data_IF_287474415999
#
_entry.id   IF_287474415999
#
_cell.length_a   1.000
_cell.length_b   1.000
_cell.length_c   1.000
_cell.angle_alpha   90.00
_cell.angle_beta   90.00
_cell.angle_gamma   90.00
#
_symmetry.space_group_name_H-M   'P 1'
#
loop_
_entity.id
_entity.type
_entity.pdbx_description
1 polymer ?
#
# COMPACT_ATOMS: atom_id res chain seq x y z
N UNK A 1 10.65 -17.44 5.76
CA UNK A 1 10.83 -16.08 4.99
C UNK A 1 10.47 -15.75 3.69
N UNK A 2 10.73 -16.99 2.76
CA UNK A 2 10.00 -16.63 0.90
C UNK A 2 8.37 -16.71 1.31
N UNK A 3 7.98 -18.16 1.63
CA UNK A 3 6.79 -18.21 1.96
C UNK A 3 6.07 -17.08 2.73
N UNK A 4 6.28 -16.08 3.80
CA UNK A 4 6.06 -15.22 4.52
C UNK A 4 5.81 -14.16 3.27
N UNK A 5 6.86 -13.77 2.27
CA UNK A 5 7.07 -12.49 1.14
C UNK A 5 5.75 -13.03 0.28
N UNK A 6 5.33 -14.44 -0.33
CA UNK A 6 4.75 -14.74 -1.17
C UNK A 6 2.89 -14.83 -0.75
N UNK A 7 3.06 -15.56 0.68
CA UNK A 7 1.53 -16.05 1.09
C UNK A 7 0.92 -15.15 2.07
N UNK A 8 1.75 -14.35 2.62
CA UNK A 8 1.20 -13.83 3.49
C UNK A 8 0.25 -12.70 2.87
N UNK A 9 0.81 -11.72 2.01
CA UNK A 9 0.18 -11.18 1.30
C UNK A 9 -1.50 -11.12 0.85
N UNK A 10 -1.45 -12.65 0.39
CA UNK A 10 -2.49 -13.02 -0.51
C UNK A 10 -3.60 -13.67 1.18
N UNK A 11 -3.72 -13.43 2.06
CA UNK A 11 -4.23 -13.64 3.36
C UNK A 11 -4.64 -12.42 3.90
N UNK A 12 -3.27 -11.41 3.89
CA UNK A 12 -3.78 -9.96 4.31
C UNK A 12 -4.77 -9.74 3.59
N UNK A 13 -4.55 -9.46 2.68
CA UNK A 13 -5.57 -9.01 1.20
C UNK A 13 -6.79 -9.29 1.33
N UNK A 14 -7.36 -10.86 1.35
CA UNK A 14 -8.54 -11.36 1.11
C UNK A 14 -9.11 -10.67 3.00
N UNK A 15 -8.52 -10.79 3.80
CA UNK A 15 -8.95 -10.49 5.40
C UNK A 15 -9.52 -8.63 5.40
N UNK A 16 -8.31 -7.95 4.64
CA UNK A 16 -8.39 -6.52 5.18
C UNK A 16 -9.34 -5.75 3.71
N UNK A 17 -8.82 -6.66 2.34
CA UNK A 17 -9.97 -6.12 1.34
C UNK A 17 -11.22 -7.07 0.85
N UNK A 18 -11.11 -8.12 1.13
CA UNK A 18 -11.92 -9.46 0.65
C UNK A 18 -13.00 -9.19 1.85
N UNK A 19 -12.62 -8.87 3.22
CA UNK A 19 -13.75 -8.87 4.57
C UNK A 19 -13.73 -7.60 5.12
N UNK A 20 -12.86 -7.24 5.58
CA UNK A 20 -13.15 -5.56 6.37
C UNK A 20 -13.49 -4.68 5.83
N UNK A 21 -12.95 -4.28 4.49
CA UNK A 21 -13.53 -3.07 3.49
C UNK A 21 -14.81 -3.41 2.73
N UNK A 22 -14.89 -4.72 2.89
CA UNK A 22 -16.13 -4.96 1.50
C UNK A 22 -17.35 -4.76 3.00
N UNK A 23 -17.14 -5.62 4.23
CA UNK A 23 -18.22 -5.11 5.37
C UNK A 23 -18.54 -4.05 5.87
N UNK A 24 -17.59 -3.12 5.94
CA UNK A 24 -17.39 -1.31 6.29
C UNK A 24 -17.93 -0.92 5.32
N UNK A 25 -17.81 -0.88 3.66
CA UNK A 25 -18.63 -0.31 2.88
C UNK A 25 -20.11 -0.51 2.58
N UNK A 26 -20.41 -1.51 3.44
CA UNK A 26 -22.02 -2.18 3.11
C UNK A 26 -22.67 -1.14 3.59
N UNK A 27 -21.68 -0.71 5.18
CA UNK A 27 -22.48 0.14 6.10
C UNK A 27 -22.73 1.30 6.11
N UNK A 28 -21.29 2.24 5.21
CA UNK A 28 -20.97 3.24 5.32
C UNK A 28 -20.94 3.74 3.75
N UNK A 29 -19.61 4.22 3.47
CA UNK A 29 -19.13 4.43 2.01
C UNK A 29 -17.73 4.39 1.75
N UNK A 30 -17.50 3.68 0.14
CA UNK A 30 -16.56 3.14 0.04
C UNK A 30 -15.04 3.78 0.20
N UNK A 31 -15.57 5.66 0.41
CA UNK A 31 -14.01 6.23 0.84
C UNK A 31 -13.86 5.76 2.24
N UNK A 32 -14.99 6.15 3.24
CA UNK A 32 -14.64 5.75 4.51
C UNK A 32 -14.27 4.20 4.65
N UNK A 33 -15.13 3.21 3.71
CA UNK A 33 -13.89 1.73 4.22
C UNK A 33 -12.66 1.55 3.68
N UNK A 34 -12.28 2.89 2.68
CA UNK A 34 -10.68 2.61 2.15
C UNK A 34 -9.81 3.10 3.24
N UNK A 35 -10.13 4.33 4.21
CA UNK A 35 -9.57 4.87 5.05
C UNK A 35 -9.31 4.05 6.10
N UNK A 36 -10.45 3.50 6.87
CA UNK A 36 -10.64 2.22 7.69
C UNK A 36 -9.85 1.11 7.45
N UNK A 37 -10.38 1.06 6.82
CA UNK A 37 -9.48 -0.85 5.99
C UNK A 37 -7.95 -0.83 6.48
N UNK A 38 -7.57 0.29 5.34
CA UNK A 38 -6.04 1.17 5.05
C UNK A 38 -5.04 1.36 6.98
N UNK A 39 -5.98 1.86 7.78
CA UNK A 39 -5.38 2.66 8.98
C UNK A 39 -5.51 1.43 9.93
N UNK A 40 -6.60 0.48 10.25
CA UNK A 40 -6.43 -0.82 10.58
C UNK A 40 -5.33 -1.61 10.19
N UNK A 41 -4.75 -1.60 8.71
CA UNK A 41 -3.63 -2.52 7.76
C UNK A 41 -2.89 -1.74 8.63
N UNK A 42 -2.28 -0.57 8.48
CA UNK A 42 -1.03 0.35 8.65
C UNK A 42 -1.02 -0.07 10.35
N UNK A 43 -1.75 -0.07 11.31
CA UNK A 43 -1.97 -0.33 12.66
C UNK A 43 -1.21 -1.69 13.48
N UNK A 44 -1.78 -2.94 12.40
CA UNK A 44 -1.34 -4.11 12.76
C UNK A 44 0.05 -4.34 12.69
N UNK A 45 0.81 -3.82 11.67
CA UNK A 45 2.20 -3.82 11.31
C UNK A 45 2.96 -3.01 12.31
N UNK A 46 2.73 -2.52 13.26
CA UNK A 46 3.41 -1.49 14.40
C UNK A 46 4.90 -2.22 14.53
N UNK A 47 5.62 -3.30 14.41
CA UNK A 47 6.85 -3.70 14.07
C UNK A 47 7.36 -3.23 13.08
N UNK A 48 6.88 -2.66 11.92
CA UNK A 48 7.24 -2.15 10.96
C UNK A 48 6.73 -0.75 10.71
N UNK A 49 7.50 -0.26 9.61
CA UNK A 49 7.10 1.44 9.62
C UNK A 49 5.87 1.39 9.09
N UNK A 50 4.90 2.09 9.97
CA UNK A 50 3.15 2.02 9.53
C UNK A 50 3.14 3.09 8.60
N UNK A 51 3.51 4.04 8.28
CA UNK A 51 3.52 5.27 7.38
C UNK A 51 3.12 4.00 5.98
N UNK A 52 4.63 3.62 5.52
CA UNK A 52 4.50 3.01 4.03
C UNK A 52 3.30 1.72 3.89
N UNK A 53 3.03 1.07 5.20
CA UNK A 53 1.93 0.16 5.41
C UNK A 53 0.35 0.94 5.56
N UNK A 54 0.28 2.05 5.75
CA UNK A 54 -0.79 2.86 5.83
C UNK A 54 -0.90 2.91 4.22
N UNK A 55 -0.13 3.44 3.64
CA UNK A 55 -0.01 4.25 2.02
C UNK A 55 -0.36 3.09 1.03
N UNK A 56 0.31 1.53 1.18
CA UNK A 56 -0.07 0.36 0.88
C UNK A 56 -1.36 0.02 0.97
N UNK A 57 -1.54 0.41 2.20
CA UNK A 57 -3.17 0.05 2.80
C UNK A 57 -4.17 0.46 1.66
N UNK A 58 -3.98 2.19 1.43
CA UNK A 58 -4.90 2.70 0.49
C UNK A 58 -4.86 2.65 -1.15
N UNK A 59 -3.33 1.98 -1.22
CA UNK A 59 -3.30 2.30 -2.80
C UNK A 59 -3.80 0.98 -3.01
N UNK A 60 -3.64 -0.52 -2.28
CA UNK A 60 -4.07 -1.76 -2.99
C UNK A 60 -6.11 -1.59 -2.30
N UNK A 61 -6.18 -1.08 -1.59
CA UNK A 61 -8.11 -1.16 -1.18
C UNK A 61 -8.40 -0.30 -2.79
N UNK A 62 -7.70 1.24 -3.03
CA UNK A 62 -8.15 1.74 -3.87
C UNK A 62 -8.36 0.63 -5.54
N UNK A 63 -7.05 0.06 -5.53
CA UNK A 63 -7.24 -0.55 -6.48
C UNK A 63 -8.19 -2.08 -7.17
N UNK A 64 -8.19 -2.62 -5.47
CA UNK A 64 -9.56 -3.29 -5.34
C UNK A 64 -11.25 -2.78 -5.07
N UNK A 65 -11.40 -1.59 -4.90
CA UNK A 65 -12.71 -1.39 -4.92
C UNK A 65 -12.66 -0.70 -6.47
N UNK A 66 -11.82 -0.80 -7.47
CA UNK A 66 -11.92 -0.20 -8.87
C UNK A 66 -12.34 -1.10 -9.87
N UNK A 67 -11.26 -2.21 -9.58
CA UNK A 67 -11.38 -3.27 -10.14
C UNK A 67 -11.86 -4.43 -10.13
N UNK A 68 -12.43 -4.44 -8.77
CA UNK A 68 -13.33 -5.38 -8.64
C UNK A 68 -12.93 -6.76 -7.88
N UNK A 69 -11.60 -6.77 -8.58
CA UNK A 69 -10.77 -8.07 -8.16
C UNK A 69 -9.50 -7.74 -7.29
N UNK A 70 -9.58 -8.93 -6.48
CA UNK A 70 -8.92 -9.54 -5.45
C UNK A 70 -7.55 -9.33 -5.77
N UNK A 71 -7.41 -10.24 -6.83
CA UNK A 71 -5.62 -10.60 -7.31
C UNK A 71 -4.92 -9.77 -7.75
N UNK A 72 -5.50 -8.01 -8.22
CA UNK A 72 -4.61 -7.24 -8.13
C UNK A 72 -4.08 -6.39 -7.62
N UNK A 73 -4.56 -6.25 -5.82
CA UNK A 73 -4.07 -5.71 -5.43
C UNK A 73 -3.20 -7.21 -4.50
N UNK A 74 -3.24 -8.23 -4.47
CA UNK A 74 -2.49 -9.23 -3.70
C UNK A 74 -1.24 -9.22 -5.18
N UNK A 75 -1.71 -9.47 -6.17
CA UNK A 75 -0.22 -9.05 -7.13
C UNK A 75 0.38 -7.95 -6.95
N UNK A 76 0.06 -6.76 -6.40
CA UNK A 76 1.15 -5.78 -6.10
C UNK A 76 1.18 -5.46 -5.02
N UNK A 77 1.01 -6.45 -3.77
CA UNK A 77 1.24 -6.64 -2.51
C UNK A 77 2.49 -7.36 -2.47
N UNK A 78 2.59 -8.72 -3.31
CA UNK A 78 3.67 -9.87 -3.47
C UNK A 78 4.75 -8.84 -4.00
N UNK A 79 4.48 -8.07 -5.54
CA UNK A 79 5.29 -7.23 -5.90
C UNK A 79 6.26 -6.50 -4.82
N UNK A 80 5.83 -5.71 -4.37
CA UNK A 80 6.43 -5.12 -3.28
C UNK A 80 6.78 -5.65 -2.02
N UNK A 81 6.67 -6.71 -1.50
CA UNK A 81 7.37 -7.79 -0.80
C UNK A 81 8.41 -7.89 -0.99
N UNK A 82 8.51 -8.60 -2.99
CA UNK A 82 9.43 -8.99 -3.49
C UNK A 82 10.50 -8.32 -3.57
N UNK A 83 10.14 -6.94 -4.13
CA UNK A 83 11.03 -5.53 -3.87
C UNK A 83 11.50 -5.36 -2.83
N UNK A 84 11.15 -4.99 -1.49
CA UNK A 84 11.47 -4.90 -0.10
C UNK A 84 12.31 -6.24 0.06
N UNK A 85 12.04 -7.27 -0.56
CA UNK A 85 13.06 -8.71 0.15
C UNK A 85 14.40 -8.44 -0.88
N UNK A 86 14.53 -7.90 -2.01
CA UNK A 86 15.30 -8.40 -2.94
C UNK A 86 16.28 -7.02 -2.49
N UNK A 87 16.09 -6.35 -1.70
CA UNK A 87 16.68 -4.65 -1.49
C UNK A 87 17.49 -5.52 -0.11
N UNK A 88 16.99 -6.49 0.53
CA UNK A 88 17.42 -6.99 1.43
C UNK A 88 18.81 -8.18 1.45
N UNK A 89 18.69 -8.51 -0.24
CA UNK A 89 19.81 -9.05 -0.42
C UNK A 89 20.60 -8.84 -0.45
N UNK A 90 20.78 -7.44 -1.28
CA UNK A 90 22.12 -6.42 -1.26
C UNK A 90 22.83 -6.16 -0.29
N UNK A 91 24.19 -6.89 -0.30
CA UNK A 91 25.14 -6.62 0.92
C UNK A 91 25.22 -5.46 1.06
N UNK A 92 25.35 -4.80 2.01
CA UNK A 92 25.67 -3.64 2.42
C UNK A 92 26.81 -3.70 3.16
N UNK A 93 28.18 -3.51 2.57
CA UNK A 93 29.00 -3.00 3.45
C UNK A 93 29.04 -2.53 4.56
N UNK A 94 29.39 -3.32 5.88
CA UNK A 94 29.83 -2.65 6.96
C UNK A 94 30.76 -1.92 6.91
N UNK A 95 30.17 -0.26 7.33
CA UNK A 95 31.16 0.66 7.04
C UNK A 95 31.42 1.33 9.34
N UNK A 96 32.87 0.90 8.83
CA UNK A 96 33.18 0.77 10.23
C UNK A 96 32.92 1.69 11.40
N UNK A 97 32.92 1.41 12.56
CA UNK A 97 32.08 1.99 13.61
C UNK A 97 32.67 3.27 14.19
N UNK A 98 34.33 3.27 13.74
CA UNK A 98 35.54 4.28 13.54
C UNK A 98 35.35 4.99 12.31
N UNK A 99 34.99 4.60 10.99
CA UNK A 99 34.98 5.64 10.01
C UNK A 99 34.62 6.92 10.26
N UNK A 100 35.63 7.93 10.03
CA UNK A 100 35.87 9.56 10.14
C UNK A 100 35.13 9.57 9.07
N UNK A 101 33.92 10.49 9.31
CA UNK A 101 33.08 11.29 8.91
C UNK A 101 33.85 12.10 7.87
N UNK A 102 34.18 11.94 6.54
CA UNK A 102 34.91 12.38 5.63
C UNK A 102 33.99 13.39 5.06
N UNK A 103 34.32 14.87 4.41
CA UNK A 103 33.77 15.43 3.59
C UNK A 103 32.62 14.50 2.51
N UNK A 104 33.65 13.50 1.51
CA UNK A 104 33.24 13.11 0.64
C UNK A 104 31.94 12.10 1.31
N UNK A 105 31.87 11.54 2.27
CA UNK A 105 30.74 11.09 2.78
C UNK A 105 29.29 11.79 2.89
N UNK A 106 29.79 12.64 3.01
CA UNK A 106 29.05 14.54 3.53
C UNK A 106 28.21 14.55 2.48
N UNK A 107 28.98 14.73 1.03
CA UNK A 107 28.96 15.38 -0.16
C UNK A 107 27.98 13.92 -1.17
N UNK A 108 28.33 12.71 -0.83
CA UNK A 108 27.35 11.50 -1.41
C UNK A 108 26.23 11.38 -0.28
N UNK A 109 25.89 11.62 0.67
CA UNK A 109 24.66 11.27 1.80
C UNK A 109 24.06 12.96 1.25
N UNK A 110 24.68 14.02 1.22
CA UNK A 110 23.77 15.25 0.88
C UNK A 110 23.18 15.24 -0.79
N UNK A 111 24.07 14.54 -1.41
CA UNK A 111 23.69 14.22 -2.85
C UNK A 111 22.72 13.03 -2.82
N UNK A 112 22.28 12.38 -2.17
CA UNK A 112 21.56 11.21 -2.23
C UNK A 112 20.15 11.79 -1.31
N UNK A 113 20.11 12.74 -0.50
CA UNK A 113 19.02 13.35 0.20
C UNK A 113 18.63 14.86 -0.74
N UNK A 114 19.41 15.32 -1.75
CA UNK A 114 19.03 16.34 -2.67
C UNK A 114 18.16 15.13 -3.73
N UNK A 115 18.94 13.94 -4.60
CA UNK A 115 17.77 13.25 -5.40
C UNK A 115 16.68 12.90 -4.26
N UNK A 116 16.30 11.93 -3.76
CA UNK A 116 15.66 11.68 -3.03
C UNK A 116 14.56 12.24 -2.40
N UNK A 117 15.01 13.40 -1.91
CA UNK A 117 14.09 14.87 -1.86
C UNK A 117 12.77 15.30 -2.90
N UNK A 118 14.37 15.67 -4.36
CA UNK A 118 13.28 15.74 -5.87
C UNK A 118 12.28 14.91 -6.46
N UNK A 119 12.78 13.06 -5.89
CA UNK A 119 11.72 12.88 -6.55
C UNK A 119 10.61 12.56 -5.71
N UNK A 120 10.72 12.89 -4.07
CA UNK A 120 9.58 13.09 -3.44
C UNK A 120 8.48 13.93 -3.76
N UNK A 121 9.42 15.46 -4.36
CA UNK A 121 8.81 16.32 -4.48
C UNK A 121 7.97 16.28 -5.53
N UNK A 122 8.28 15.61 -6.90
CA UNK A 122 7.87 15.44 -8.08
C UNK A 122 6.81 14.31 -8.14
N UNK A 123 7.06 13.34 -7.72
CA UNK A 123 6.24 11.83 -6.88
C UNK A 123 4.78 12.54 -6.21
N UNK A 124 5.01 12.95 -5.16
CA UNK A 124 4.11 13.20 -4.32
C UNK A 124 2.53 13.80 -5.12
N UNK A 125 2.90 15.18 -5.54
CA UNK A 125 1.77 15.67 -6.62
C UNK A 125 1.41 14.41 -7.45
N UNK A 126 2.28 13.86 -8.06
CA UNK A 126 1.32 13.14 -9.03
C UNK A 126 0.50 12.11 -8.22
N UNK A 127 1.09 11.25 -7.00
CA UNK A 127 0.67 10.35 -6.10
C UNK A 127 -0.82 10.71 -5.88
N UNK A 128 -1.02 12.13 -5.04
CA UNK A 128 -1.93 12.94 -4.67
C UNK A 128 -2.99 12.83 -5.83
N UNK A 129 -2.36 13.23 -7.10
CA UNK A 129 -3.39 13.87 -8.48
C UNK A 129 -4.25 12.01 -8.64
N UNK A 130 -3.61 11.49 -9.04
CA UNK A 130 -4.00 9.90 -9.01
C UNK A 130 -5.13 9.39 -7.89
N UNK A 131 -4.64 9.34 -6.41
CA UNK A 131 -5.45 9.29 -5.43
C UNK A 131 -6.87 9.93 -5.14
N UNK A 132 -6.43 10.64 -5.60
CA UNK A 132 -7.70 12.03 -6.13
C UNK A 132 -8.58 12.02 -7.24
N UNK A 133 -7.99 11.23 -8.24
CA UNK A 133 -9.07 11.24 -9.67
C UNK A 133 -9.16 10.13 -9.19
N UNK A 134 -8.84 8.57 -8.55
CA UNK A 134 -9.40 7.54 -9.07
C UNK A 134 -10.59 7.21 -7.52
N UNK A 135 -10.15 8.30 -6.32
CA UNK A 135 -11.15 8.22 -5.72
C UNK A 135 -11.97 9.33 -5.85
N UNK A 136 -12.70 10.06 -6.96
CA UNK A 136 -13.41 10.66 -7.09
C UNK A 136 -14.46 9.32 -7.74
N UNK A 137 -15.79 9.76 -6.77
CA UNK A 137 -16.88 9.12 -7.24
C UNK A 137 -16.56 7.37 -6.80
N UNK A 138 -15.98 7.41 -6.16
CA UNK A 138 -15.75 5.78 -5.16
C UNK A 138 -17.53 5.21 -4.60
N UNK A 139 -17.96 6.18 -4.16
CA UNK A 139 -19.35 6.32 -3.11
C UNK A 139 -20.21 5.91 -4.32
N UNK A 140 -20.26 6.29 -5.32
CA UNK A 140 -21.33 6.00 -6.37
C UNK A 140 -21.42 4.91 -6.93
N UNK A 141 -20.05 4.10 -6.76
CA UNK A 141 -19.89 2.59 -7.34
C UNK A 141 -20.36 1.69 -6.23
N UNK A 142 -21.13 0.55 -6.82
CA UNK A 142 -21.19 -1.02 -6.12
C UNK A 142 -19.73 -1.32 -5.01
N UNK A 143 -19.69 -1.84 -4.41
CA UNK A 143 -18.60 -2.30 -3.59
C UNK A 143 -18.15 -3.80 -4.47
N UNK A 144 -17.03 -4.39 -4.27
CA UNK A 144 -16.76 -5.57 -4.83
C UNK A 144 -17.49 -6.48 -4.67
N UNK A 145 -17.83 -6.40 -3.38
CA UNK A 145 -18.58 -7.95 -2.75
C UNK A 145 -20.21 -7.97 -3.92
N UNK A 146 -20.61 -6.44 -3.58
CA UNK A 146 -22.19 -6.33 -4.37
C UNK A 146 -21.79 -6.83 -6.15
N UNK A 147 -20.52 -6.25 -6.26
CA UNK A 147 -20.46 -6.56 -7.84
C UNK A 147 -20.29 -7.78 -7.88
N UNK A 148 -19.51 -9.09 -7.52
CA UNK A 148 -19.41 -10.03 -8.16
C UNK A 148 -20.26 -11.07 -7.27
N UNK A 149 -21.38 -10.70 -6.59
CA UNK A 149 -22.42 -11.70 -6.09
C UNK A 149 -23.78 -11.07 -6.54
N UNK A 150 -23.92 -10.54 -6.73
CA UNK A 150 -25.08 -9.52 -7.36
C UNK A 150 -26.31 -9.27 -7.11
N UNK A 151 -25.85 -8.80 -5.50
CA UNK A 151 -26.97 -9.12 -3.71
C UNK A 151 -27.45 -7.39 -3.69
N UNK A 152 -27.56 -7.16 -4.81
CA UNK A 152 -27.88 -5.34 -5.00
C UNK A 152 -29.38 -5.51 -5.69
N UNK A 153 -29.68 -6.83 -6.50
CA UNK A 153 -30.66 -7.01 -7.40
C UNK A 153 -32.31 -7.03 -6.41
N UNK A 154 -31.92 -7.71 -5.29
CA UNK A 154 -32.60 -8.08 -4.33
C UNK A 154 -33.65 -7.48 -3.07
N UNK A 155 -33.25 -6.44 -3.40
CA UNK A 155 -33.83 -5.01 -2.30
C UNK A 155 -34.36 -4.26 -2.76
N UNK A 156 -35.08 -4.22 -4.01
CA UNK A 156 -36.33 -2.89 -4.10
C UNK A 156 -37.35 -3.87 -4.46
#
# INVERSE_FOLDING_TARGET
>A
MIGAVLFAPVIEEIIFRGIILNKWAERSSNIRALVLSSLVFGLIHFDSLIVPQLIGGLIYGLVYLKTKKLIYPIFMHVLHNLLLFSLLLIPVDEVPETAIVTEQLIDELTTALNISSLVFIISLPIFLFTLYKYSRNLNDEMTPLTFNTGLYSDRT
#
